data_IF_654363298917
#
_entry.id   IF_654363298917
#
_cell.length_a   1.000
_cell.length_b   1.000
_cell.length_c   1.000
_cell.angle_alpha   90.00
_cell.angle_beta   90.00
_cell.angle_gamma   90.00
#
_symmetry.space_group_name_H-M   'P 1'
#
loop_
_entity.id
_entity.type
_entity.pdbx_description
1 polymer ?
#
# COMPACT_ATOMS: atom_id res chain seq x y z
N UNK A 1 0.56 -7.20 -10.53
CA UNK A 1 -0.60 -7.09 -8.94
C UNK A 1 -0.03 -6.89 -7.69
N UNK A 2 -0.49 -7.05 -6.67
CA UNK A 2 0.15 -6.58 -5.35
C UNK A 2 -1.01 -7.27 -4.43
N UNK A 3 -0.84 -7.85 -4.02
CA UNK A 3 -1.19 -9.09 -2.57
C UNK A 3 -1.23 -8.41 -1.43
N UNK A 4 -2.31 -8.11 -0.44
CA UNK A 4 -1.60 -7.45 0.92
C UNK A 4 -2.81 -7.75 1.74
N UNK A 5 -2.46 -9.33 2.36
CA UNK A 5 -3.49 -9.90 3.35
C UNK A 5 -4.83 -10.12 2.38
N UNK A 6 -5.33 -9.04 2.96
CA UNK A 6 -7.20 -9.41 2.79
C UNK A 6 -7.59 -8.46 1.23
N UNK A 7 -6.42 -7.79 0.73
CA UNK A 7 -6.76 -6.88 -0.37
C UNK A 7 -5.49 -7.27 -1.71
N UNK A 8 -6.65 -7.47 -2.89
CA UNK A 8 -5.65 -7.47 -3.86
C UNK A 8 -6.11 -6.82 -4.92
N UNK A 9 -4.90 -6.54 -5.06
CA UNK A 9 -4.75 -5.05 -6.31
C UNK A 9 -4.38 -5.41 -7.69
N UNK A 10 -5.05 -4.94 -8.18
CA UNK A 10 -4.85 -5.29 -9.87
C UNK A 10 -4.39 -4.52 -10.53
N UNK A 11 -3.42 -3.92 -11.49
CA UNK A 11 -3.06 -2.55 -12.15
C UNK A 11 -2.77 -3.00 -13.51
N UNK A 12 -2.84 -2.60 -14.72
CA UNK A 12 -2.52 -2.45 -15.80
C UNK A 12 -2.44 -1.34 -16.43
N UNK A 13 -1.55 -1.03 -18.35
CA UNK A 13 -1.37 -0.01 -18.51
C UNK A 13 -2.67 0.27 -19.18
N UNK A 14 -3.25 -0.55 -19.78
CA UNK A 14 -4.04 -1.04 -21.21
C UNK A 14 -5.93 -1.56 -20.47
N UNK A 15 -6.50 -1.30 -20.64
CA UNK A 15 -7.90 -2.15 -20.76
C UNK A 15 -8.03 -3.41 -20.77
N UNK A 16 -7.52 -3.60 -22.22
CA UNK A 16 -7.45 -5.03 -22.79
C UNK A 16 -6.83 -5.82 -21.29
N UNK A 17 -5.48 -5.57 -20.87
CA UNK A 17 -4.67 -6.13 -20.32
C UNK A 17 -5.55 -6.49 -18.96
N UNK A 18 -6.08 -5.36 -18.71
CA UNK A 18 -7.11 -5.18 -17.10
C UNK A 18 -7.79 -6.57 -17.11
N UNK A 19 -8.51 -6.55 -17.77
CA UNK A 19 -9.87 -7.78 -18.08
C UNK A 19 -9.54 -8.70 -18.35
N UNK A 20 -8.11 -9.17 -18.91
CA UNK A 20 -7.13 -10.42 -19.04
C UNK A 20 -6.59 -10.45 -17.78
N UNK A 21 -6.07 -9.91 -16.92
CA UNK A 21 -5.09 -10.06 -15.54
C UNK A 21 -6.48 -10.44 -14.18
N UNK A 22 -7.51 -9.37 -14.56
CA UNK A 22 -8.97 -9.69 -13.90
C UNK A 22 -9.33 -11.31 -13.82
N UNK A 23 -9.62 -11.58 -15.13
CA UNK A 23 -10.25 -12.78 -15.25
C UNK A 23 -9.28 -14.41 -15.09
N UNK A 24 -7.76 -13.95 -15.08
CA UNK A 24 -6.85 -14.87 -14.54
C UNK A 24 -6.77 -14.84 -13.07
N UNK A 25 -7.26 -13.83 -12.37
CA UNK A 25 -6.84 -13.95 -10.73
C UNK A 25 -8.39 -14.65 -10.55
N UNK A 26 -9.24 -13.76 -10.87
CA UNK A 26 -10.77 -14.44 -10.64
C UNK A 26 -10.91 -16.33 -10.42
N UNK A 27 -10.54 -16.14 -11.70
CA UNK A 27 -10.37 -18.28 -11.82
C UNK A 27 -9.91 -19.01 -11.28
N UNK A 28 -8.40 -18.48 -10.33
CA UNK A 28 -7.85 -19.30 -9.08
C UNK A 28 -8.53 -19.12 -7.83
N UNK A 29 -9.32 -18.29 -8.02
CA UNK A 29 -10.31 -18.02 -6.91
C UNK A 29 -12.00 -19.28 -6.35
N UNK A 30 -12.22 -19.96 -7.64
CA UNK A 30 -13.26 -21.30 -7.31
C UNK A 30 -12.63 -22.48 -7.25
N UNK A 31 -11.48 -22.66 -7.29
CA UNK A 31 -10.70 -23.64 -7.60
C UNK A 31 -10.87 -23.67 -5.44
N UNK A 32 -9.98 -23.00 -4.79
CA UNK A 32 -9.95 -22.75 -3.47
C UNK A 32 -11.29 -22.19 -2.76
N UNK A 33 -12.09 -22.51 -3.26
CA UNK A 33 -13.83 -21.54 -2.67
C UNK A 33 -12.98 -20.54 -2.04
N UNK A 34 -11.94 -19.01 -2.62
CA UNK A 34 -12.09 -18.21 -2.03
C UNK A 34 -13.18 -17.30 -2.26
N UNK A 35 -13.73 -16.45 -1.14
CA UNK A 35 -15.41 -15.63 -1.88
C UNK A 35 -14.87 -14.08 -1.55
N UNK A 36 -15.31 -13.68 -2.12
CA UNK A 36 -14.95 -12.30 -2.04
C UNK A 36 -16.15 -11.68 -2.05
N UNK A 37 -16.27 -10.36 -1.13
CA UNK A 37 -17.47 -9.63 -0.87
C UNK A 37 -17.96 -8.29 -2.07
N UNK A 38 -18.76 -8.46 -3.25
CA UNK A 38 -18.35 -7.59 -4.36
C UNK A 38 -18.42 -5.92 -3.55
N UNK A 39 -19.09 -6.15 -2.55
CA UNK A 39 -19.77 -4.80 -2.03
C UNK A 39 -18.84 -3.87 -1.48
N UNK A 40 -17.04 -4.56 -1.29
CA UNK A 40 -16.10 -3.74 -1.09
C UNK A 40 -15.14 -3.96 -2.23
N UNK A 41 -15.57 -4.27 -3.20
CA UNK A 41 -14.56 -4.53 -4.09
C UNK A 41 -14.87 -2.92 -5.04
N UNK A 42 -13.90 -2.61 -5.78
CA UNK A 42 -13.53 -1.68 -6.92
C UNK A 42 -13.34 -2.02 -7.72
N UNK A 43 -13.98 -1.96 -8.85
CA UNK A 43 -13.17 -2.72 -10.73
C UNK A 43 -13.28 -1.17 -11.39
N UNK A 44 -12.36 -1.03 -12.01
CA UNK A 44 -12.43 -0.29 -13.60
C UNK A 44 -11.69 1.78 -13.32
N UNK A 45 -11.29 1.53 -12.08
CA UNK A 45 -11.08 2.83 -11.67
C UNK A 45 -9.99 3.30 -12.31
N UNK A 46 -9.82 4.19 -13.01
CA UNK A 46 -8.40 4.97 -13.55
C UNK A 46 -7.57 4.75 -12.24
N UNK A 47 -8.00 5.15 -11.31
CA UNK A 47 -7.24 5.84 -10.18
C UNK A 47 -8.18 4.90 -8.70
N UNK A 48 -7.55 4.42 -8.23
CA UNK A 48 -8.09 3.40 -6.57
C UNK A 48 -7.83 4.46 -5.56
N UNK A 49 -8.92 5.40 -5.20
CA UNK A 49 -9.31 6.08 -4.44
C UNK A 49 -9.98 5.79 -2.96
N UNK A 50 -8.71 4.86 -2.19
CA UNK A 50 -9.14 4.47 -1.06
C UNK A 50 -9.67 5.42 0.32
N UNK A 51 -10.14 5.83 1.11
CA UNK A 51 -10.63 6.85 1.77
C UNK A 51 -9.80 8.25 2.31
N UNK A 52 -9.68 9.06 1.14
CA UNK A 52 -8.90 10.05 1.00
C UNK A 52 -7.84 10.16 0.11
N UNK A 53 -7.58 9.05 -0.22
CA UNK A 53 -6.29 9.79 -1.40
C UNK A 53 -6.12 9.13 -3.08
N UNK A 54 -5.75 9.89 -3.94
CA UNK A 54 -5.41 9.07 -5.52
C UNK A 54 -4.07 8.46 -5.36
N UNK A 55 -4.28 7.35 -5.27
CA UNK A 55 -3.17 6.21 -5.41
C UNK A 55 -2.81 5.63 -6.61
N UNK A 56 -1.51 5.71 -7.08
CA UNK A 56 -0.59 4.96 -7.77
C UNK A 56 -0.30 3.51 -7.48
N UNK A 57 0.01 2.72 -8.83
CA UNK A 57 0.52 1.48 -8.24
C UNK A 57 2.11 1.43 -7.10
N UNK A 58 2.48 2.38 -6.77
CA UNK A 58 3.44 2.62 -5.73
C UNK A 58 2.86 3.08 -4.92
N UNK A 59 2.70 4.32 -4.79
CA UNK A 59 1.84 4.90 -3.29
C UNK A 59 0.78 4.21 -2.27
N UNK A 60 -0.04 2.41 -3.80
CA UNK A 60 -0.87 1.46 -2.78
C UNK A 60 0.75 0.59 -2.02
N UNK A 61 1.89 0.76 -2.15
CA UNK A 61 2.72 -0.33 -0.97
C UNK A 61 2.91 0.86 0.45
N UNK A 62 2.08 1.67 0.43
CA UNK A 62 3.02 2.95 1.27
C UNK A 62 1.15 3.64 2.07
N UNK A 63 0.62 3.22 3.29
CA UNK A 63 -0.36 3.36 3.67
C UNK A 63 -0.45 4.92 3.55
N UNK A 64 -0.81 5.36 3.06
CA UNK A 64 -0.68 6.91 3.09
C UNK A 64 -1.54 7.48 4.70
N UNK A 65 -2.38 6.83 5.01
CA UNK A 65 -3.01 7.23 5.94
C UNK A 65 -1.91 7.24 7.65
N UNK A 66 -0.92 6.14 7.37
CA UNK A 66 -0.32 5.72 8.49
C UNK A 66 0.89 6.76 8.53
N UNK A 67 1.25 7.18 6.85
CA UNK A 67 2.20 8.70 6.59
C UNK A 67 1.73 9.53 7.13
N UNK A 68 0.39 9.95 6.68
CA UNK A 68 -0.32 11.21 7.34
C UNK A 68 -0.24 11.83 9.12
N UNK A 69 -0.72 10.36 9.65
CA UNK A 69 -0.45 10.38 11.33
C UNK A 69 1.08 10.89 11.76
N UNK A 70 2.09 9.78 11.12
CA UNK A 70 3.12 10.70 11.12
C UNK A 70 3.45 12.02 10.96
N UNK A 71 3.49 12.66 10.22
CA UNK A 71 3.30 13.95 9.47
C UNK A 71 2.61 14.91 10.98
N UNK A 72 1.62 14.46 11.41
CA UNK A 72 1.03 15.24 12.32
C UNK A 72 1.33 14.75 13.56
N UNK A 73 2.55 13.67 13.82
CA UNK A 73 3.27 13.11 15.52
C UNK A 73 3.67 14.49 15.66
N UNK A 74 3.97 14.99 16.86
CA UNK A 74 5.08 16.07 17.32
C UNK A 74 6.65 15.45 17.34
N UNK A 75 7.42 16.07 16.95
CA UNK A 75 8.73 15.89 16.59
C UNK A 75 9.42 15.02 17.83
N UNK A 76 9.93 13.75 17.92
CA UNK A 76 10.07 12.97 19.08
C UNK A 76 11.17 14.26 20.02
N UNK A 77 11.22 14.04 21.55
CA UNK A 77 11.34 14.99 22.37
C UNK A 77 12.33 13.71 23.31
N UNK A 78 12.67 12.51 23.04
CA UNK A 78 13.45 11.37 24.02
C UNK A 78 13.97 10.60 22.76
N UNK A 79 14.74 9.51 22.97
CA UNK A 79 15.52 8.76 22.67
C UNK A 79 14.58 7.55 22.23
N UNK A 80 13.57 7.26 22.85
CA UNK A 80 12.80 6.19 22.85
C UNK A 80 11.58 6.71 21.95
N UNK A 81 11.14 7.68 21.89
CA UNK A 81 10.64 8.14 20.95
C UNK A 81 10.85 8.24 19.65
N UNK A 82 12.23 8.23 19.39
CA UNK A 82 13.35 8.17 18.77
C UNK A 82 13.26 7.32 17.96
N UNK A 83 14.02 5.96 18.99
CA UNK A 83 13.38 4.96 18.43
C UNK A 83 12.36 3.69 17.63
N UNK A 84 10.98 4.64 18.59
CA UNK A 84 10.14 4.21 17.71
C UNK A 84 9.47 4.46 16.84
N UNK A 85 9.96 6.08 16.28
CA UNK A 85 9.96 7.04 15.06
C UNK A 85 10.41 6.23 13.99
N UNK A 86 12.01 5.79 14.42
CA UNK A 86 12.60 5.23 13.04
C UNK A 86 12.12 3.55 13.14
N UNK A 87 11.83 3.14 13.99
CA UNK A 87 11.19 1.45 14.17
C UNK A 87 9.82 1.55 13.11
N UNK A 88 9.18 2.45 13.58
CA UNK A 88 7.90 2.84 12.21
C UNK A 88 8.61 3.10 10.42
N UNK A 89 9.31 4.27 10.73
CA UNK A 89 10.01 4.70 9.10
C UNK A 89 10.90 3.54 8.67
N UNK A 90 11.29 2.51 9.16
CA UNK A 90 11.82 1.63 8.53
C UNK A 90 11.12 0.72 8.28
N UNK A 91 9.92 0.46 8.79
CA UNK A 91 8.88 -0.31 7.38
C UNK A 91 9.07 0.15 5.82
N UNK A 92 9.20 1.56 5.82
CA UNK A 92 8.68 1.90 4.65
C UNK A 92 10.57 2.53 4.06
N UNK A 93 11.22 1.49 4.34
CA UNK A 93 12.63 2.15 4.03
C UNK A 93 12.90 1.51 2.52
N UNK A 94 12.50 1.32 1.65
CA UNK A 94 12.48 1.06 0.64
C UNK A 94 12.05 1.82 -0.73
N UNK A 95 11.25 2.77 0.21
CA UNK A 95 10.57 4.08 -0.20
C UNK A 95 11.13 5.34 0.24
N UNK A 96 12.14 5.42 0.97
CA UNK A 96 12.88 6.66 1.65
C UNK A 96 14.38 6.13 0.99
N UNK A 97 14.60 7.20 -0.19
CA UNK A 97 16.00 7.27 -0.37
C UNK A 97 17.16 7.37 0.65
N UNK A 98 18.40 6.57 0.56
CA UNK A 98 19.21 6.73 1.53
C UNK A 98 19.06 6.39 2.83
N UNK A 99 17.64 6.12 2.90
CA UNK A 99 17.23 5.68 4.83
C UNK A 99 18.43 5.43 5.54
N UNK A 100 19.39 4.31 5.14
CA UNK A 100 20.79 4.29 6.10
C UNK A 100 21.24 5.26 6.79
N UNK A 101 21.62 5.98 5.57
CA UNK A 101 22.49 7.00 6.31
C UNK A 101 21.83 8.01 6.85
N UNK A 102 20.49 8.55 6.72
CA UNK A 102 19.40 9.38 7.52
C UNK A 102 19.64 8.98 8.97
N UNK A 103 19.19 7.30 9.01
CA UNK A 103 18.91 7.08 10.04
C UNK A 103 20.21 6.82 11.20
N UNK A 104 21.40 6.75 10.59
CA UNK A 104 22.49 6.64 11.25
C UNK A 104 23.37 7.64 11.40
N UNK A 105 23.16 8.90 11.48
CA UNK A 105 23.18 10.27 12.17
C UNK A 105 22.19 10.54 13.36
N UNK A 106 21.50 9.62 14.01
CA UNK A 106 20.72 9.41 15.28
C UNK A 106 20.46 8.38 15.90
#
# INVERSE_FOLDING_TARGET
>A
MVVYIDDIIIYSDTWEDHVQYMDRVLSEFTPINLKISLKNCNFGKKELLEPGHKVSGLSLAIDQKKVAAVLQEPVPKNIKEMQSFIGFASYYRNHIKTFAHIASSI
#
